data_IF_587403261616
#
_entry.id   IF_587403261616
#
_cell.length_a   1.000
_cell.length_b   1.000
_cell.length_c   1.000
_cell.angle_alpha   90.00
_cell.angle_beta   90.00
_cell.angle_gamma   90.00
#
_symmetry.space_group_name_H-M   'P 1'
#
loop_
_entity.id
_entity.type
_entity.pdbx_description
1 polymer ?
#
# COMPACT_ATOMS: atom_id res chain seq x y z
N UNK A 1 -8.45 -30.62 -6.06
CA UNK A 1 -8.30 -28.88 -6.05
C UNK A 1 -7.13 -28.18 -4.95
N UNK A 2 -6.39 -28.24 -5.46
CA UNK A 2 -5.21 -27.84 -4.66
C UNK A 2 -6.23 -26.10 -4.02
N UNK A 3 -6.33 -26.69 -2.46
CA UNK A 3 -6.69 -25.51 -1.69
C UNK A 3 -6.01 -24.21 -1.61
N UNK A 4 -6.00 -23.08 -2.07
CA UNK A 4 -5.33 -21.93 -2.42
C UNK A 4 -5.08 -21.68 -0.39
N UNK A 5 -3.73 -21.60 -0.96
CA UNK A 5 -3.62 -20.86 0.62
C UNK A 5 -3.01 -19.60 1.31
N UNK A 6 -4.37 -18.75 1.47
CA UNK A 6 -4.27 -17.69 1.64
C UNK A 6 -2.61 -17.12 2.60
N UNK A 7 -2.12 -18.08 3.08
CA UNK A 7 -0.94 -17.29 3.94
C UNK A 7 0.30 -17.75 3.55
N UNK A 8 0.06 -17.94 2.26
CA UNK A 8 1.45 -18.78 1.33
C UNK A 8 2.72 -18.54 1.35
N UNK A 9 2.59 -16.93 1.38
CA UNK A 9 3.76 -16.30 1.84
C UNK A 9 4.08 -15.92 3.00
N UNK A 10 3.11 -15.02 3.56
CA UNK A 10 3.61 -14.78 5.20
C UNK A 10 3.91 -15.76 6.15
N UNK A 11 3.47 -16.77 5.92
CA UNK A 11 3.77 -17.99 6.33
C UNK A 11 5.55 -18.50 6.70
N UNK A 12 6.13 -17.75 6.02
CA UNK A 12 7.80 -18.02 5.91
C UNK A 12 8.24 -17.04 6.97
N UNK A 13 7.39 -16.10 7.51
CA UNK A 13 7.85 -15.48 8.45
C UNK A 13 7.13 -15.71 10.21
N UNK A 14 6.42 -16.70 9.54
CA UNK A 14 5.19 -16.62 11.06
C UNK A 14 4.96 -18.53 11.37
N UNK A 15 5.78 -18.73 10.73
CA UNK A 15 5.40 -20.45 10.66
C UNK A 15 6.55 -20.60 11.43
N UNK A 16 6.57 -22.20 12.25
CA UNK A 16 7.77 -22.65 12.97
C UNK A 16 8.48 -21.96 13.89
N UNK A 17 8.87 -22.78 15.22
CA UNK A 17 9.74 -22.49 16.03
C UNK A 17 10.87 -21.28 16.40
N UNK A 18 11.53 -21.56 14.96
CA UNK A 18 12.64 -20.56 14.56
C UNK A 18 12.09 -19.15 14.46
N UNK A 19 11.09 -19.08 13.89
CA UNK A 19 10.48 -17.67 13.74
C UNK A 19 9.86 -16.90 14.79
N UNK A 20 9.96 -17.80 16.18
CA UNK A 20 9.73 -16.81 17.33
C UNK A 20 10.05 -15.09 17.69
N UNK A 21 11.24 -14.87 17.17
CA UNK A 21 11.96 -13.64 17.44
C UNK A 21 11.15 -12.78 16.20
N UNK A 22 10.63 -12.99 15.13
CA UNK A 22 10.01 -12.31 14.27
C UNK A 22 8.51 -11.80 14.57
N UNK A 23 8.00 -13.05 15.23
CA UNK A 23 6.42 -12.97 15.53
C UNK A 23 6.64 -12.06 17.19
N UNK A 24 7.26 -11.85 17.37
CA UNK A 24 7.81 -10.96 19.21
C UNK A 24 8.45 -9.59 18.57
N UNK A 25 8.90 -9.76 17.40
CA UNK A 25 8.88 -8.23 17.07
C UNK A 25 7.24 -7.49 16.36
N UNK A 26 6.72 -8.20 15.70
CA UNK A 26 5.14 -8.09 15.38
C UNK A 26 4.36 -7.84 16.40
N UNK A 27 4.15 -8.69 17.54
CA UNK A 27 3.22 -8.53 18.99
C UNK A 27 4.19 -7.24 19.57
N UNK A 28 4.98 -6.81 19.55
CA UNK A 28 5.68 -5.18 20.24
C UNK A 28 5.40 -4.24 19.96
N UNK A 29 4.57 -4.23 18.21
CA UNK A 29 4.19 -3.02 17.45
C UNK A 29 2.59 -3.31 17.46
N UNK A 30 2.06 -4.78 18.08
CA UNK A 30 0.71 -4.48 18.37
C UNK A 30 -0.06 -5.74 17.98
N UNK A 31 0.73 -6.69 16.74
CA UNK A 31 -0.17 -7.34 16.51
C UNK A 31 -0.46 -8.81 17.14
N UNK A 32 -1.49 -9.46 17.49
CA UNK A 32 -2.27 -10.34 18.29
C UNK A 32 -1.29 -11.61 17.57
N UNK A 33 -1.82 -13.21 18.47
CA UNK A 33 -1.71 -14.04 17.70
C UNK A 33 -2.55 -14.62 16.88
N UNK A 34 -3.93 -14.24 16.67
CA UNK A 34 -4.98 -14.02 15.86
C UNK A 34 -4.67 -12.92 14.56
N UNK A 35 -4.27 -12.04 14.97
CA UNK A 35 -3.51 -11.27 13.49
C UNK A 35 -2.40 -12.00 12.43
N UNK A 36 -1.76 -12.77 13.38
CA UNK A 36 -0.53 -13.38 12.55
C UNK A 36 -1.04 -14.95 11.84
N UNK A 37 -2.42 -15.09 12.78
CA UNK A 37 -3.42 -16.07 12.39
C UNK A 37 -3.49 -15.99 10.76
N UNK A 38 -4.10 -14.98 10.21
CA UNK A 38 -4.44 -14.05 9.37
C UNK A 38 -3.69 -14.24 8.21
N UNK A 39 -4.35 -13.74 6.88
CA UNK A 39 -3.63 -13.36 5.80
C UNK A 39 -2.98 -11.97 5.96
N UNK A 40 -1.36 -11.25 5.71
CA UNK A 40 -1.20 -9.94 6.04
C UNK A 40 -1.29 -9.52 4.40
N UNK A 41 -1.93 -8.40 4.72
CA UNK A 41 -2.17 -7.33 3.31
C UNK A 41 -1.55 -6.63 3.78
N UNK A 42 -0.33 -5.74 3.04
CA UNK A 42 0.25 -4.92 2.82
C UNK A 42 -0.11 -3.42 2.24
N UNK A 43 0.26 -2.26 2.74
CA UNK A 43 -0.75 -0.94 2.39
C UNK A 43 0.08 -0.48 2.34
N UNK A 44 0.78 -0.17 1.01
CA UNK A 44 1.46 1.13 0.06
C UNK A 44 1.40 2.48 0.43
N UNK A 45 1.34 3.42 1.19
CA UNK A 45 1.03 4.73 1.22
C UNK A 45 2.22 5.36 1.19
N UNK A 46 1.37 6.37 0.65
CA UNK A 46 2.36 8.00 -0.25
C UNK A 46 2.06 9.13 0.73
N UNK A 47 1.66 9.21 1.66
CA UNK A 47 0.97 10.33 2.37
C UNK A 47 2.52 11.05 2.98
N UNK A 48 2.46 12.89 2.23
CA UNK A 48 3.40 13.31 2.74
C UNK A 48 2.48 14.81 2.67
N UNK A 49 3.29 15.84 3.75
CA UNK A 49 2.55 17.13 4.05
C UNK A 49 2.56 17.79 2.89
N UNK A 50 3.87 17.45 2.45
CA UNK A 50 4.26 18.82 1.06
C UNK A 50 3.88 19.03 0.15
N UNK A 51 2.50 18.16 -0.17
CA UNK A 51 1.45 18.72 -0.89
C UNK A 51 0.14 18.04 -0.89
N UNK A 52 -0.95 18.65 -1.35
CA UNK A 52 -2.25 18.44 -0.76
C UNK A 52 -2.78 17.51 -1.66
N UNK A 53 -2.49 16.51 -2.98
CA UNK A 53 -2.38 15.85 -3.37
C UNK A 53 -2.14 14.18 -2.43
N UNK A 54 -1.71 14.05 -1.45
CA UNK A 54 -1.10 12.95 -0.70
C UNK A 54 -1.21 13.48 0.63
N UNK A 55 -1.75 14.79 0.57
CA UNK A 55 -1.79 14.86 2.45
C UNK A 55 -2.86 14.00 2.55
N UNK A 56 -4.14 14.07 2.18
CA UNK A 56 -5.33 13.07 2.78
C UNK A 56 -5.07 11.73 2.90
N UNK A 57 -4.23 11.12 2.16
CA UNK A 57 -3.90 9.73 1.96
C UNK A 57 -3.65 9.07 3.42
N UNK A 58 -3.40 9.33 4.81
CA UNK A 58 -3.24 9.16 5.98
C UNK A 58 -4.91 8.64 6.60
N UNK A 59 -6.09 9.71 6.10
CA UNK A 59 -6.98 9.30 6.98
C UNK A 59 -7.88 8.28 5.63
N UNK A 60 -7.61 8.04 4.41
CA UNK A 60 -7.87 6.97 3.09
C UNK A 60 -7.19 5.87 3.42
N UNK A 61 -6.01 5.39 4.16
CA UNK A 61 -5.45 4.38 4.66
C UNK A 61 -5.90 3.66 6.23
N UNK A 62 -6.45 3.98 6.91
CA UNK A 62 -7.31 3.93 8.06
C UNK A 62 -8.41 3.30 7.23
N UNK A 63 -9.51 3.95 6.41
CA UNK A 63 -10.68 3.15 5.80
C UNK A 63 -9.96 1.98 5.14
N UNK A 64 -9.42 2.11 4.60
CA UNK A 64 -8.35 0.79 4.03
C UNK A 64 -8.18 -0.29 5.37
N UNK A 65 -7.33 0.15 5.98
CA UNK A 65 -7.14 -1.07 7.24
C UNK A 65 -8.39 -1.55 7.64
N UNK A 66 -9.59 -0.93 7.92
CA UNK A 66 -10.70 -1.25 8.45
C UNK A 66 -11.57 -2.35 7.35
N UNK A 67 -11.47 -1.98 6.16
CA UNK A 67 -12.02 -2.67 5.39
C UNK A 67 -11.60 -3.94 5.09
N UNK A 68 -9.76 -4.24 5.31
CA UNK A 68 -9.08 -5.54 5.14
C UNK A 68 -9.81 -6.55 6.37
N UNK A 69 -9.63 -5.67 7.68
CA UNK A 69 -10.10 -6.67 8.79
C UNK A 69 -11.59 -6.54 8.67
N UNK A 70 -12.73 -6.06 8.60
CA UNK A 70 -13.83 -6.53 8.13
C UNK A 70 -13.49 -8.24 7.02
N UNK A 71 -12.74 -7.59 6.22
CA UNK A 71 -12.75 -9.19 4.80
C UNK A 71 -11.92 -10.31 5.68
N UNK A 72 -11.26 -10.10 7.21
CA UNK A 72 -10.75 -11.07 7.49
C UNK A 72 -9.26 -11.40 7.59
N UNK A 73 -8.82 -10.35 7.07
CA UNK A 73 -7.15 -9.87 6.95
C UNK A 73 -6.36 -9.15 7.87
N UNK A 74 -5.66 -8.98 7.72
CA UNK A 74 -4.48 -8.07 8.83
C UNK A 74 -3.63 -7.03 8.00
N UNK A 75 -3.95 -6.00 8.31
CA UNK A 75 -3.77 -5.23 7.28
C UNK A 75 -2.03 -4.41 8.29
N UNK A 76 -1.13 -4.37 7.27
CA UNK A 76 -0.03 -3.95 7.35
C UNK A 76 0.58 -2.62 6.67
N UNK A 77 0.36 -1.71 7.70
CA UNK A 77 0.94 -0.42 6.37
C UNK A 77 2.07 0.20 6.82
N UNK A 78 2.98 0.60 5.47
CA UNK A 78 4.16 1.30 5.18
C UNK A 78 4.04 2.09 4.37
N UNK A 79 5.22 3.21 4.29
CA UNK A 79 4.57 4.91 3.83
C UNK A 79 6.25 4.84 2.80
N UNK A 80 6.11 5.27 1.65
CA UNK A 80 6.78 5.81 0.53
C UNK A 80 6.87 6.94 0.18
N UNK A 81 8.08 7.65 -0.27
CA UNK A 81 8.57 9.01 -0.95
C UNK A 81 7.26 9.37 -1.73
N UNK A 82 7.03 10.94 -1.84
CA UNK A 82 6.19 11.38 -3.03
C UNK A 82 6.96 12.82 -3.24
N UNK A 83 7.11 12.92 -5.02
CA UNK A 83 7.42 14.44 -4.89
C UNK A 83 6.25 15.07 -5.32
N UNK A 84 6.13 16.19 -5.63
CA UNK A 84 5.27 17.20 -6.16
C UNK A 84 5.32 17.81 -7.44
N UNK A 85 4.82 17.39 -8.35
CA UNK A 85 5.48 18.42 -9.73
C UNK A 85 4.82 19.66 -9.61
N UNK A 86 3.48 20.15 -8.86
CA UNK A 86 2.63 21.19 -8.92
C UNK A 86 4.04 22.25 -8.12
N UNK A 87 4.54 21.78 -6.47
CA UNK A 87 5.00 22.50 -5.93
C UNK A 87 6.64 22.87 -6.14
N UNK A 88 6.80 21.84 -7.09
CA UNK A 88 8.41 21.71 -7.63
C UNK A 88 8.46 22.61 -9.20
N UNK A 89 7.60 22.62 -9.54
CA UNK A 89 7.51 23.15 -11.10
C UNK A 89 8.21 24.64 -11.25
N UNK A 90 9.18 24.48 -12.45
CA UNK A 90 10.10 25.58 -12.33
C UNK A 90 11.29 25.92 -11.87
N UNK A 91 11.80 24.97 -10.67
CA UNK A 91 12.78 24.54 -9.54
C UNK A 91 14.23 23.71 -10.73
N UNK A 92 15.00 23.51 -9.92
CA UNK A 92 15.85 22.61 -9.66
C UNK A 92 15.54 21.07 -9.19
N UNK A 93 14.25 21.49 -8.59
CA UNK A 93 13.32 20.10 -7.93
C UNK A 93 12.41 19.67 -9.17
N UNK A 94 12.20 19.80 -9.74
CA UNK A 94 11.80 18.88 -11.05
C UNK A 94 12.23 17.49 -11.19
N UNK A 95 13.98 18.11 -11.35
CA UNK A 95 14.72 16.72 -11.34
C UNK A 95 15.09 15.66 -11.08
N UNK A 96 14.03 15.57 -9.96
CA UNK A 96 13.26 14.76 -9.26
C UNK A 96 12.19 13.78 -9.15
N UNK A 97 11.54 15.11 -9.66
CA UNK A 97 9.78 14.07 -10.10
C UNK A 97 10.12 12.91 -11.17
N UNK A 98 10.84 12.79 -11.97
CA UNK A 98 10.95 11.09 -12.79
C UNK A 98 11.64 10.04 -12.04
N UNK A 99 12.52 10.94 -11.47
CA UNK A 99 13.22 9.70 -10.71
C UNK A 99 12.33 8.36 -9.67
N UNK A 100 11.18 9.73 -8.86
CA UNK A 100 10.62 9.59 -7.86
C UNK A 100 9.93 8.46 -8.03
N UNK A 101 9.84 7.95 -9.19
CA UNK A 101 8.87 6.64 -9.61
C UNK A 101 9.18 5.18 -9.57
N UNK A 102 10.61 5.14 -9.88
CA UNK A 102 11.89 4.21 -9.74
C UNK A 102 11.72 4.41 -8.21
N UNK A 103 12.28 5.50 -7.40
CA UNK A 103 12.25 4.93 -6.14
C UNK A 103 11.08 4.41 -5.32
N UNK A 104 9.96 4.94 -5.84
CA UNK A 104 8.51 4.28 -4.93
C UNK A 104 8.54 2.90 -5.55
N UNK A 105 8.86 2.75 -6.61
CA UNK A 105 8.47 1.03 -7.22
C UNK A 105 9.56 0.15 -6.76
N UNK A 106 10.69 0.61 -6.02
CA UNK A 106 11.74 -0.02 -5.51
C UNK A 106 11.44 -0.21 -3.99
N UNK A 107 10.74 0.50 -3.28
CA UNK A 107 10.46 0.80 -2.06
C UNK A 107 9.79 -0.01 -1.67
N UNK A 108 8.37 -0.26 -2.83
CA UNK A 108 7.46 -1.05 -2.24
C UNK A 108 7.98 -2.53 -3.08
N UNK A 109 8.26 -2.94 -3.49
CA UNK A 109 9.38 -4.24 -4.05
C UNK A 109 10.29 -4.67 -3.25
N UNK A 110 10.39 -3.69 -2.22
CA UNK A 110 12.22 -4.23 -0.86
C UNK A 110 11.30 -4.65 0.14
N UNK A 111 10.12 -3.57 0.40
CA UNK A 111 8.74 -4.22 1.52
C UNK A 111 8.29 -5.27 1.40
N UNK A 112 8.03 -5.49 0.05
CA UNK A 112 6.82 -6.37 -0.52
C UNK A 112 8.31 -7.79 -0.73
N UNK A 113 8.82 -7.78 -1.02
CA UNK A 113 9.73 -9.23 -0.60
C UNK A 113 10.64 -9.25 0.51
N UNK A 114 10.73 -8.41 1.24
CA UNK A 114 11.75 -8.60 2.10
C UNK A 114 10.57 -8.89 3.32
N UNK A 115 9.32 -8.58 3.36
CA UNK A 115 8.08 -9.05 4.69
C UNK A 115 7.24 -9.99 3.89
N UNK A 116 7.94 -10.51 2.80
CA UNK A 116 7.16 -11.50 2.26
C UNK A 116 5.64 -11.79 2.97
N UNK A 117 5.44 -10.19 2.42
CA UNK A 117 3.81 -9.93 2.35
C UNK A 117 2.63 -10.49 0.87
N UNK A 118 1.58 -11.12 1.31
CA UNK A 118 0.92 -11.93 0.69
C UNK A 118 0.38 -11.11 -0.51
N UNK A 119 0.05 -10.22 -0.46
CA UNK A 119 -0.88 -9.21 -1.47
C UNK A 119 -0.42 -7.83 -0.57
N UNK A 120 -0.31 -6.79 -1.82
CA UNK A 120 -0.12 -5.64 -1.27
C UNK A 120 -1.21 -4.54 -2.09
N UNK A 121 -2.00 -3.45 -1.72
CA UNK A 121 -2.22 -2.54 -2.32
C UNK A 121 -1.69 -0.99 -2.28
N UNK A 122 -1.26 -0.74 -3.69
CA UNK A 122 -0.61 0.24 -3.95
C UNK A 122 -1.20 1.38 -4.87
N UNK A 123 -1.40 2.51 -3.57
CA UNK A 123 -1.87 3.44 -3.73
C UNK A 123 -1.22 4.40 -4.78
N UNK A 124 -1.27 4.92 -6.14
CA UNK A 124 -0.38 5.75 -6.86
C UNK A 124 -1.44 6.32 -7.34
N UNK A 125 -1.45 7.53 -7.19
CA UNK A 125 -1.78 9.06 -8.04
C UNK A 125 -1.18 9.46 -8.66
N UNK A 126 -1.19 8.20 -10.33
CA UNK A 126 -1.30 9.29 -11.21
C UNK A 126 -2.29 9.66 -11.53
N UNK A 127 -2.44 11.19 -11.51
CA UNK A 127 -3.15 12.09 -12.01
C UNK A 127 -3.38 11.68 -13.75
N UNK A 128 -4.02 10.62 -14.48
CA UNK A 128 -4.45 10.87 -15.62
C UNK A 128 -5.19 11.72 -15.80
N UNK A 129 -5.40 12.87 -16.53
CA UNK A 129 -6.70 13.28 -16.80
C UNK A 129 -7.56 12.63 -17.58
N UNK A 130 -8.53 12.13 -17.06
CA UNK A 130 -9.36 11.59 -17.42
C UNK A 130 -10.46 12.83 -18.43
N UNK A 131 -10.54 12.57 -19.45
CA UNK A 131 -11.23 13.48 -20.29
C UNK A 131 -12.57 14.34 -20.02
N UNK A 132 -12.90 14.28 -18.55
CA UNK A 132 -14.08 14.49 -18.13
C UNK A 132 -13.76 15.33 -16.76
N UNK A 133 -12.76 15.81 -16.46
CA UNK A 133 -12.25 16.21 -14.93
C UNK A 133 -12.86 15.52 -13.74
N UNK A 134 -12.68 14.09 -13.90
CA UNK A 134 -12.80 13.62 -12.44
C UNK A 134 -11.57 13.02 -12.30
N UNK A 135 -11.09 13.03 -10.95
CA UNK A 135 -10.37 12.46 -9.91
C UNK A 135 -10.39 10.71 -9.62
N UNK A 136 -9.69 10.09 -10.15
CA UNK A 136 -9.69 8.23 -10.01
C UNK A 136 -8.66 8.10 -9.37
N UNK A 137 -8.67 7.55 -8.45
CA UNK A 137 -7.84 6.37 -7.70
C UNK A 137 -7.77 5.74 -8.33
N UNK A 138 -6.41 5.33 -9.11
CA UNK A 138 -5.85 4.32 -9.19
C UNK A 138 -5.06 3.02 -8.26
N UNK A 139 -5.94 1.87 -7.92
CA UNK A 139 -5.68 1.46 -7.08
C UNK A 139 -4.95 0.13 -7.72
N UNK A 140 -3.13 -0.06 -7.80
CA UNK A 140 -2.49 -1.26 -8.23
C UNK A 140 -2.54 -2.35 -7.33
N UNK A 141 -3.14 -3.40 -7.95
CA UNK A 141 -2.96 -4.85 -7.00
C UNK A 141 -1.69 -5.60 -8.16
N UNK A 142 -0.73 -6.06 -8.11
CA UNK A 142 0.36 -6.42 -8.64
C UNK A 142 -0.23 -7.92 -8.49
N UNK A 143 -0.47 -8.72 -9.88
CA UNK A 143 -0.73 -10.14 -9.71
C UNK A 143 0.91 -10.29 -10.61
N UNK A 144 1.79 -11.12 -9.68
CA UNK A 144 2.64 -11.70 -10.79
C UNK A 144 3.54 -10.92 -11.54
N UNK A 145 3.75 -8.83 -11.06
CA UNK A 145 4.79 -8.27 -12.03
C UNK A 145 3.75 -7.56 -12.98
N UNK A 146 2.28 -7.72 -13.21
CA UNK A 146 2.03 -6.69 -13.84
C UNK A 146 0.61 -6.03 -12.82
N UNK A 147 0.75 -4.57 -12.83
CA UNK A 147 -0.23 -3.93 -12.09
C UNK A 147 -1.59 -3.94 -12.75
N UNK A 148 -2.45 -4.63 -11.98
CA UNK A 148 -4.15 -4.59 -12.12
C UNK A 148 -4.81 -3.16 -11.45
N UNK A 149 -5.29 -2.37 -12.12
CA UNK A 149 -5.89 -1.13 -12.26
C UNK A 149 -7.06 -1.63 -11.02
N UNK A 150 -7.55 -1.77 -9.77
CA UNK A 150 -8.78 -1.92 -9.12
C UNK A 150 -9.21 -0.48 -9.36
N UNK A 151 -10.59 -0.50 -9.79
CA UNK A 151 -11.72 0.96 -9.33
C UNK A 151 -12.14 0.57 -7.95
N UNK A 152 -12.06 1.53 -7.57
CA UNK A 152 -12.80 1.43 -5.93
C UNK A 152 -14.12 1.66 -6.72
N UNK A 153 -15.13 0.77 -5.25
CA UNK A 153 -16.51 1.32 -5.71
C UNK A 153 -17.00 2.45 -5.63
N UNK A 154 -17.83 3.32 -5.72
CA UNK A 154 -18.20 4.71 -6.42
C UNK A 154 -18.42 5.60 -5.15
N UNK A 155 -18.85 4.58 -3.85
CA UNK A 155 -19.66 4.66 -2.79
C UNK A 155 -18.32 5.17 -1.39
N UNK A 156 -17.41 5.39 -1.13
CA UNK A 156 -16.28 5.59 -0.48
C UNK A 156 -16.48 7.64 -1.01
N UNK A 157 -17.26 8.01 0.07
CA UNK A 157 -17.89 8.93 -0.09
C UNK A 157 -16.91 10.44 0.02
N UNK A 158 -17.81 11.30 -0.98
CA UNK A 158 -17.38 12.59 -1.49
C UNK A 158 -16.29 13.00 -0.63
N UNK A 159 -15.20 13.30 -1.23
CA UNK A 159 -13.68 14.12 -0.80
C UNK A 159 -13.83 15.08 -2.47
N UNK A 160 -14.86 16.34 -2.40
CA UNK A 160 -15.44 17.24 -3.38
C UNK A 160 -14.12 18.42 -3.01
N UNK A 161 -12.72 18.46 -3.53
CA UNK A 161 -12.49 19.74 -3.88
C UNK A 161 -11.44 20.46 -2.63
#
# INVERSE_FOLDING_TARGET
MSSFDPRHRSRILLDGPERAPARAMLKAIGFTEEDLSRPIVGIANTWVETMPCNYHLRELAQAVKEGIRAAGGTPMEFNTIAISDGVTMGTEGMKASLISREVIADSIELVGRGHFLMRWCAWWLVTRPSREGRWGFCGATFRDSCCTVARLPRDVGGIAL
#
